data_IF_964574413575
#
_entry.id   IF_964574413575
#
_cell.length_a   1.000
_cell.length_b   1.000
_cell.length_c   1.000
_cell.angle_alpha   90.00
_cell.angle_beta   90.00
_cell.angle_gamma   90.00
#
_symmetry.space_group_name_H-M   'P 1'
#
loop_
_entity.id
_entity.type
_entity.pdbx_description
1 polymer ?
#
# COMPACT_ATOMS: atom_id res chain seq x y z
N UNK A 1 -3.99 -3.02 8.96
CA UNK A 1 -4.70 -3.69 7.96
C UNK A 1 -3.96 -3.38 6.42
N UNK A 2 -4.65 -3.89 5.22
CA UNK A 2 -4.42 -3.54 3.75
C UNK A 2 -5.20 -2.31 3.56
N UNK A 3 -4.30 -1.62 3.19
CA UNK A 3 -4.42 0.05 1.85
C UNK A 3 -4.15 -0.42 1.26
N UNK A 4 -5.32 0.39 0.05
CA UNK A 4 -4.76 -0.09 -1.50
C UNK A 4 -4.79 1.74 -2.08
N UNK A 5 -4.41 2.09 -2.88
CA UNK A 5 -4.90 3.32 -3.49
C UNK A 5 -5.52 2.69 -5.27
N UNK A 6 -6.45 4.29 -5.03
CA UNK A 6 -7.28 3.91 -6.22
C UNK A 6 -8.19 5.13 -6.66
N UNK A 7 -8.22 5.16 -7.77
CA UNK A 7 -8.61 6.07 -9.28
C UNK A 7 -10.28 6.48 -9.03
N UNK A 8 -10.76 8.17 -8.69
CA UNK A 8 -12.22 8.06 -9.15
C UNK A 8 -12.21 9.46 -9.47
N UNK A 9 -13.10 9.47 -10.62
CA UNK A 9 -13.21 11.02 -10.76
C UNK A 9 -12.23 11.48 -11.54
N UNK A 10 -10.54 11.21 -12.38
CA UNK A 10 -9.80 11.62 -12.45
C UNK A 10 -8.81 12.27 -11.17
N UNK A 11 -8.84 11.47 -10.07
CA UNK A 11 -8.31 11.77 -8.67
C UNK A 11 -7.78 10.76 -8.25
N UNK A 12 -7.16 10.65 -7.35
CA UNK A 12 -6.60 9.52 -6.73
C UNK A 12 -6.73 9.69 -5.44
N UNK A 13 -7.24 8.45 -4.59
CA UNK A 13 -7.42 8.16 -3.30
C UNK A 13 -6.96 7.33 -2.58
N UNK A 14 -6.71 6.92 -1.21
CA UNK A 14 -6.56 5.92 -0.23
C UNK A 14 -7.55 5.25 0.29
N UNK A 15 -7.57 4.13 0.59
CA UNK A 15 -8.46 3.66 1.40
C UNK A 15 -7.77 2.70 2.31
N UNK A 16 -8.15 1.89 3.45
CA UNK A 16 -7.49 0.94 4.21
C UNK A 16 -6.60 1.20 5.52
N UNK A 17 -5.92 2.44 5.10
CA UNK A 17 -5.19 3.49 5.91
C UNK A 17 -5.93 3.61 6.98
N UNK A 18 -4.90 2.70 8.47
CA UNK A 18 -5.50 3.04 9.33
C UNK A 18 -4.39 4.38 10.29
N UNK A 19 -5.06 5.28 10.68
CA UNK A 19 -4.04 6.42 11.27
C UNK A 19 -5.40 6.05 13.31
N UNK A 20 -4.27 5.64 13.66
CA UNK A 20 -4.41 5.91 15.23
C UNK A 20 -4.24 7.30 15.68
N UNK A 21 -5.45 7.90 15.99
CA UNK A 21 -5.75 9.09 16.77
C UNK A 21 -4.68 8.85 18.31
N UNK A 22 -3.93 10.23 18.29
CA UNK A 22 -3.36 10.34 19.69
C UNK A 22 -3.97 11.03 21.03
N UNK A 23 -3.97 10.42 21.73
CA UNK A 23 -5.16 11.08 22.88
C UNK A 23 -4.53 12.24 23.30
N UNK A 24 -3.15 12.16 23.34
CA UNK A 24 -2.38 13.35 24.09
C UNK A 24 -2.74 14.70 22.61
N UNK A 25 -2.80 14.49 21.91
CA UNK A 25 -3.21 15.66 20.79
C UNK A 25 -5.16 16.31 21.05
N UNK A 26 -6.01 15.61 21.62
CA UNK A 26 -7.19 15.67 21.66
C UNK A 26 -7.82 14.29 22.64
N UNK A 27 -8.66 14.56 23.99
CA UNK A 27 -9.53 13.95 24.00
C UNK A 27 -11.00 13.58 23.81
N UNK A 28 -11.49 14.95 23.25
CA UNK A 28 -12.82 15.23 22.61
C UNK A 28 -12.96 15.35 21.52
N UNK A 29 -12.19 14.85 20.42
CA UNK A 29 -12.15 15.00 18.86
C UNK A 29 -12.10 13.25 18.52
N UNK A 30 -12.52 12.76 18.01
CA UNK A 30 -12.31 11.18 17.76
C UNK A 30 -12.64 11.20 16.46
N UNK A 31 -11.31 11.04 15.75
CA UNK A 31 -11.57 11.10 14.11
C UNK A 31 -11.26 9.54 13.54
N UNK A 32 -12.17 9.58 12.55
CA UNK A 32 -12.29 8.21 11.69
C UNK A 32 -10.93 7.92 11.37
N UNK A 33 -10.54 6.60 11.87
CA UNK A 33 -9.44 6.37 11.68
C UNK A 33 -8.83 5.96 9.98
N UNK A 34 -10.02 5.48 9.80
CA UNK A 34 -9.86 4.40 8.10
C UNK A 34 -10.65 5.55 7.65
N UNK A 35 -10.63 6.76 7.42
CA UNK A 35 -11.88 7.68 6.25
C UNK A 35 -10.43 7.66 5.13
N UNK A 36 -11.23 7.76 4.38
CA UNK A 36 -10.80 7.88 2.77
C UNK A 36 -10.01 9.28 2.98
N UNK A 37 -9.12 9.34 1.97
CA UNK A 37 -7.90 10.64 1.88
C UNK A 37 -7.98 10.71 0.25
N UNK A 38 -7.58 11.61 -0.05
CA UNK A 38 -7.48 12.08 -1.13
C UNK A 38 -5.88 12.52 -1.65
N UNK A 39 -5.20 12.17 -2.32
CA UNK A 39 -3.98 12.08 -2.56
C UNK A 39 -3.86 14.03 -3.64
N UNK A 40 -2.57 14.36 -3.23
CA UNK A 40 -2.62 15.70 -4.15
C UNK A 40 -1.16 15.16 -5.00
N UNK A 41 -1.06 14.89 -6.25
CA UNK A 41 -0.66 14.72 -6.73
C UNK A 41 -0.72 15.70 -7.85
N UNK A 42 0.36 15.84 -9.13
CA UNK A 42 0.23 16.58 -10.43
C UNK A 42 -0.90 16.13 -11.82
N UNK A 43 -1.59 17.35 -12.14
CA UNK A 43 -2.46 16.34 -13.50
C UNK A 43 -1.79 15.32 -13.79
N UNK A 44 -0.48 15.58 -14.52
CA UNK A 44 0.20 15.24 -15.58
C UNK A 44 0.41 13.49 -15.17
N UNK A 45 1.25 13.74 -13.63
CA UNK A 45 0.94 12.14 -13.08
C UNK A 45 -0.42 11.35 -12.94
N UNK A 46 -1.40 11.94 -12.28
CA UNK A 46 -2.22 11.67 -12.43
C UNK A 46 -3.03 10.78 -13.71
N UNK A 47 -2.93 11.46 -14.93
CA UNK A 47 -3.27 10.96 -16.23
C UNK A 47 -2.10 9.93 -16.72
N UNK A 48 -1.14 9.71 -16.17
CA UNK A 48 0.27 8.85 -16.42
C UNK A 48 -0.05 7.46 -15.78
N UNK A 49 -0.47 8.06 -14.56
CA UNK A 49 -1.17 6.79 -13.69
C UNK A 49 -2.19 5.55 -13.88
N UNK A 50 -3.47 6.42 -14.62
CA UNK A 50 -4.52 6.11 -14.90
C UNK A 50 -4.80 5.35 -16.40
N UNK A 51 -3.57 5.84 -17.00
CA UNK A 51 -3.22 5.25 -18.50
C UNK A 51 -2.47 3.62 -17.99
N UNK A 52 -1.74 3.59 -16.92
CA UNK A 52 -0.86 2.48 -16.71
C UNK A 52 -2.02 1.32 -16.06
N UNK A 53 -3.15 1.98 -14.98
CA UNK A 53 -3.78 1.08 -14.54
C UNK A 53 -5.16 0.81 -15.34
N UNK A 54 -5.28 1.25 -16.52
CA UNK A 54 -6.83 0.91 -17.21
C UNK A 54 -6.25 0.25 -18.44
N UNK A 55 -4.98 0.23 -19.07
CA UNK A 55 -4.27 -0.18 -19.95
C UNK A 55 -3.67 -1.31 -19.98
N UNK A 56 -2.73 -1.09 -18.97
CA UNK A 56 -1.85 -2.06 -18.49
C UNK A 56 -2.05 -3.10 -17.16
N UNK A 57 -3.30 -3.12 -16.40
CA UNK A 57 -3.52 -4.15 -15.64
C UNK A 57 -2.55 -3.57 -14.39
N UNK A 58 -2.17 -2.49 -14.31
CA UNK A 58 -1.40 -2.88 -12.69
C UNK A 58 -2.17 -1.89 -11.62
N UNK A 59 -1.86 -2.04 -10.38
CA UNK A 59 -2.63 -1.59 -9.40
C UNK A 59 -1.77 -0.82 -8.48
N UNK A 60 -2.22 0.30 -7.90
CA UNK A 60 -1.88 1.52 -7.33
C UNK A 60 -1.30 0.82 -5.76
N UNK A 61 -0.09 0.57 -5.69
CA UNK A 61 -0.36 0.35 -3.71
C UNK A 61 0.93 1.23 -2.77
N UNK A 62 0.34 1.80 -1.55
CA UNK A 62 1.53 2.58 -1.02
C UNK A 62 2.44 1.91 -0.44
N UNK A 63 3.72 2.51 -0.46
CA UNK A 63 5.08 1.78 -0.19
C UNK A 63 5.44 2.52 1.03
N UNK A 64 5.57 3.65 1.11
CA UNK A 64 6.30 4.12 2.28
C UNK A 64 5.54 5.81 2.54
N UNK A 65 5.73 5.86 3.80
CA UNK A 65 5.06 7.35 4.71
C UNK A 65 6.36 8.20 4.66
N UNK A 66 6.93 9.36 4.67
CA UNK A 66 8.01 10.22 5.06
C UNK A 66 7.97 11.53 4.69
N UNK A 67 8.62 11.84 6.07
CA UNK A 67 8.48 13.70 6.41
C UNK A 67 9.41 14.44 5.08
N UNK A 68 8.35 15.63 5.04
CA UNK A 68 9.10 16.53 4.25
C UNK A 68 8.70 17.63 4.79
N UNK A 69 9.22 18.82 4.84
CA UNK A 69 9.35 20.33 5.13
C UNK A 69 7.92 20.18 5.89
N UNK A 70 7.95 19.81 6.89
CA UNK A 70 6.64 19.72 8.16
C UNK A 70 5.35 18.71 7.79
N UNK A 71 5.33 18.03 6.51
CA UNK A 71 4.29 17.11 5.84
C UNK A 71 4.30 15.78 5.61
N UNK A 72 4.04 14.97 6.31
CA UNK A 72 4.07 13.75 5.34
C UNK A 72 2.96 13.53 4.46
N UNK A 73 4.24 12.72 3.46
CA UNK A 73 4.46 12.80 1.42
C UNK A 73 4.08 10.74 2.33
N UNK A 74 3.18 10.23 1.26
CA UNK A 74 2.87 8.75 1.10
C UNK A 74 3.54 9.25 -0.57
N UNK A 75 4.28 8.18 -0.58
CA UNK A 75 4.94 7.26 -1.63
C UNK A 75 4.26 6.17 -2.44
N UNK A 76 4.07 6.26 -3.59
CA UNK A 76 2.76 5.06 -4.22
C UNK A 76 3.86 4.29 -5.15
N UNK A 77 3.64 2.72 -5.53
CA UNK A 77 3.97 2.28 -6.56
C UNK A 77 2.91 1.66 -7.77
N UNK A 78 3.40 1.48 -8.78
CA UNK A 78 2.28 0.66 -9.51
C UNK A 78 3.32 -0.93 -9.33
N UNK A 79 2.52 -1.44 -9.05
CA UNK A 79 2.68 -3.20 -9.16
C UNK A 79 1.72 -4.03 -9.93
N UNK A 80 2.01 -4.77 -10.55
CA UNK A 80 1.76 -6.04 -11.33
C UNK A 80 1.67 -7.39 -10.22
N UNK A 81 0.30 -8.33 -10.17
CA UNK A 81 0.36 -9.17 -9.22
C UNK A 81 0.72 -10.48 -9.68
N UNK A 82 1.56 -11.23 -9.18
CA UNK A 82 2.45 -12.24 -9.67
C UNK A 82 1.31 -13.34 -10.27
N UNK A 83 1.70 -14.21 -11.48
CA UNK A 83 0.61 -15.51 -11.97
C UNK A 83 0.69 -16.37 -11.21
N UNK A 84 -0.56 -17.11 -11.06
CA UNK A 84 -0.95 -18.26 -10.16
C UNK A 84 0.29 -19.42 -10.35
N UNK A 85 0.92 -19.35 -11.32
CA UNK A 85 1.82 -20.63 -11.20
C UNK A 85 3.06 -19.82 -10.59
N UNK A 86 3.27 -18.66 -10.67
CA UNK A 86 4.81 -18.07 -10.03
C UNK A 86 4.45 -18.05 -7.97
N UNK A 87 3.46 -17.44 -7.98
CA UNK A 87 2.70 -18.19 -6.35
C UNK A 87 3.28 -19.30 -5.95
N UNK A 88 2.43 -20.36 -6.52
CA UNK A 88 3.34 -21.97 -5.98
C UNK A 88 4.13 -21.81 -6.14
N UNK A 89 5.41 -21.47 -6.64
CA UNK A 89 6.70 -22.03 -6.64
C UNK A 89 7.30 -21.32 -5.17
N UNK A 90 6.58 -19.85 -5.50
CA UNK A 90 7.43 -19.02 -4.51
C UNK A 90 6.89 -19.76 -3.07
N UNK A 91 5.44 -20.19 -2.74
CA UNK A 91 4.81 -20.51 -1.48
C UNK A 91 6.02 -21.71 -1.41
N UNK A 92 6.20 -22.72 -2.51
CA UNK A 92 6.89 -24.24 -2.27
C UNK A 92 8.06 -23.96 -1.27
N UNK A 93 8.85 -22.84 -2.11
CA UNK A 93 10.38 -22.34 -1.85
C UNK A 93 10.18 -21.74 -0.15
N UNK A 94 9.23 -20.79 0.07
CA UNK A 94 9.28 -20.46 1.35
C UNK A 94 9.21 -21.53 2.44
N UNK A 95 8.08 -22.44 2.33
CA UNK A 95 7.89 -23.34 3.18
C UNK A 95 8.97 -24.34 3.17
N UNK A 96 9.94 -24.40 2.28
CA UNK A 96 11.07 -25.37 1.87
C UNK A 96 12.37 -24.40 3.11
N UNK A 97 12.26 -23.42 2.92
CA UNK A 97 13.19 -22.78 3.69
C UNK A 97 13.30 -22.54 5.15
N UNK A 98 11.56 -22.46 5.68
CA UNK A 98 11.35 -22.35 7.03
C UNK A 98 11.44 -24.05 7.85
N UNK A 99 11.26 -25.49 7.01
CA UNK A 99 11.50 -26.52 7.39
C UNK A 99 13.16 -26.76 7.27
N UNK A 100 13.95 -26.25 6.44
CA UNK A 100 15.05 -26.02 6.61
C UNK A 100 15.75 -25.17 7.92
N UNK A 101 14.98 -24.07 8.56
CA UNK A 101 15.32 -23.52 9.42
C UNK A 101 14.45 -24.12 10.55
N UNK A 102 14.04 -24.85 10.77
CA UNK A 102 13.66 -25.54 11.75
C UNK A 102 14.37 -26.81 12.25
N UNK A 103 14.79 -27.44 11.13
CA UNK A 103 16.16 -28.52 11.24
C UNK A 103 17.39 -28.38 11.65
N UNK A 104 17.68 -26.94 11.40
CA UNK A 104 18.95 -26.20 12.06
C UNK A 104 18.60 -25.59 13.04
N UNK A 105 17.91 -25.72 13.82
CA UNK A 105 17.31 -25.57 15.52
C UNK A 105 17.51 -26.41 16.18
N UNK A 106 16.97 -28.38 15.57
CA UNK A 106 16.55 -29.19 16.27
C UNK A 106 18.18 -30.07 16.72
N UNK A 107 19.22 -29.37 15.94
CA UNK A 107 20.62 -30.03 15.91
C UNK A 107 21.33 -28.81 17.03
#
# INVERSE_FOLDING_TARGET
KESYVFVKNGEVWISGMHISALNSASTHITPFATRVRKLLLNRLEINKLIGNVERKGYTLVPTFLYWKNNRVKLEIGLAKGKKLHDKRATEKDRDWQREKARNLKLN
#
